data_IF_362011746151
#
_entry.id   IF_362011746151
#
_cell.length_a   1.000
_cell.length_b   1.000
_cell.length_c   1.000
_cell.angle_alpha   90.00
_cell.angle_beta   90.00
_cell.angle_gamma   90.00
#
_symmetry.space_group_name_H-M   'P 1'
#
loop_
_entity.id
_entity.type
_entity.pdbx_description
1 polymer ?
#
# COMPACT_ATOMS: atom_id res chain seq x y z
N UNK A 1 14.75 -8.01 2.94
CA UNK A 1 13.83 -8.98 1.32
C UNK A 1 12.54 -8.74 1.18
N UNK A 2 11.36 -8.96 2.08
CA UNK A 2 10.07 -8.47 2.20
C UNK A 2 10.07 -7.31 1.09
N UNK A 3 10.06 -6.05 1.92
CA UNK A 3 10.56 -4.79 1.57
C UNK A 3 10.72 -4.42 0.08
N UNK A 4 11.59 -5.22 -0.70
CA UNK A 4 12.32 -4.87 -1.72
C UNK A 4 11.62 -5.47 -2.68
N UNK A 5 11.03 -7.05 -2.83
CA UNK A 5 10.33 -7.88 -3.18
C UNK A 5 8.66 -6.76 -3.55
N UNK A 6 8.28 -6.40 -1.98
CA UNK A 6 7.23 -5.12 -2.63
C UNK A 6 7.59 -4.26 -3.51
N UNK A 7 8.50 -3.54 -3.20
CA UNK A 7 8.71 -2.37 -4.09
C UNK A 7 9.02 -2.58 -5.16
N UNK A 8 9.59 -4.08 -6.13
CA UNK A 8 9.77 -4.44 -7.73
C UNK A 8 7.97 -4.66 -7.85
N UNK A 9 7.21 -5.69 -7.07
CA UNK A 9 6.34 -5.79 -7.28
C UNK A 9 4.96 -4.29 -7.77
N UNK A 10 5.45 -3.32 -6.90
CA UNK A 10 4.64 -2.07 -6.92
C UNK A 10 4.75 -1.38 -7.55
N UNK A 11 6.63 -1.36 -8.38
CA UNK A 11 6.63 -0.56 -9.40
C UNK A 11 6.13 -1.55 -10.81
N UNK A 12 6.68 -2.97 -10.77
CA UNK A 12 5.59 -3.08 -11.97
C UNK A 12 4.50 -3.10 -12.18
N UNK A 13 3.45 -3.37 -11.04
CA UNK A 13 2.23 -2.78 -10.96
C UNK A 13 1.51 -1.00 -11.31
N UNK A 14 2.26 -0.28 -11.46
CA UNK A 14 2.31 1.09 -12.06
C UNK A 14 2.63 0.97 -13.68
N UNK A 15 4.12 0.28 -13.69
CA UNK A 15 4.81 0.27 -15.32
C UNK A 15 3.63 -0.43 -16.22
N UNK A 16 2.66 -1.51 -15.51
CA UNK A 16 1.87 -2.16 -16.35
C UNK A 16 0.45 -1.27 -16.43
N UNK A 17 -0.20 -0.24 -15.66
CA UNK A 17 -0.76 0.98 -15.56
C UNK A 17 -0.80 1.61 -16.47
N UNK A 18 0.81 2.14 -16.78
CA UNK A 18 0.78 3.41 -17.39
C UNK A 18 2.11 3.16 -18.74
N UNK A 19 2.16 1.74 -19.63
CA UNK A 19 3.06 1.51 -20.09
C UNK A 19 4.31 2.43 -21.11
N UNK A 20 2.84 3.39 -21.21
CA UNK A 20 3.94 4.45 -22.34
C UNK A 20 4.03 5.79 -21.56
N UNK A 21 3.95 5.51 -20.41
CA UNK A 21 3.84 6.98 -19.70
C UNK A 21 5.69 7.10 -19.40
N UNK A 22 5.90 8.68 -20.11
CA UNK A 22 7.61 8.86 -20.38
C UNK A 22 7.47 9.53 -18.68
N UNK A 23 6.97 9.71 -17.93
CA UNK A 23 6.83 10.23 -16.60
C UNK A 23 7.69 9.29 -15.54
N UNK A 24 8.83 9.80 -15.47
CA UNK A 24 9.80 8.68 -14.14
C UNK A 24 8.92 8.71 -12.58
N UNK A 25 8.95 7.95 -12.53
CA UNK A 25 8.80 7.45 -11.03
C UNK A 25 10.06 7.19 -9.98
N UNK A 26 9.25 7.73 -8.90
CA UNK A 26 10.38 7.23 -8.10
C UNK A 26 10.42 7.56 -6.74
N UNK A 27 10.07 6.29 -5.43
CA UNK A 27 9.40 6.12 -4.42
C UNK A 27 9.73 5.22 -3.81
N UNK A 28 9.87 5.49 -2.45
CA UNK A 28 9.79 4.11 -1.56
C UNK A 28 8.35 3.43 -1.04
N UNK A 29 7.16 4.56 -1.17
CA UNK A 29 5.79 4.51 -0.56
C UNK A 29 5.25 3.37 -0.89
N UNK A 30 5.77 3.13 -2.67
CA UNK A 30 4.97 1.39 -3.08
C UNK A 30 5.50 0.13 -2.27
N UNK A 31 6.66 0.12 -1.65
CA UNK A 31 7.73 -1.20 -0.94
C UNK A 31 6.99 -1.19 0.61
N UNK A 32 6.75 0.44 1.30
CA UNK A 32 6.13 1.06 2.34
C UNK A 32 4.74 0.49 2.66
N UNK A 33 4.13 0.65 1.41
CA UNK A 33 2.54 0.33 0.95
C UNK A 33 1.92 -2.01 1.63
N UNK A 34 3.25 -1.96 0.72
CA UNK A 34 3.30 -3.57 0.72
C UNK A 34 3.45 -3.97 2.54
N UNK A 35 4.62 -3.21 3.29
CA UNK A 35 4.57 -3.87 4.50
C UNK A 35 3.21 -3.37 5.21
N UNK A 36 2.53 -1.91 5.02
CA UNK A 36 0.89 -2.13 5.29
C UNK A 36 0.00 -2.96 4.90
N UNK A 37 0.03 -3.19 3.70
CA UNK A 37 -0.81 -4.87 3.20
C UNK A 37 -0.45 -5.79 4.41
N UNK A 38 0.31 -6.43 4.48
CA UNK A 38 1.08 -7.50 5.43
C UNK A 38 0.44 -6.68 7.13
N UNK A 39 0.80 -5.78 7.13
CA UNK A 39 0.36 -5.20 8.32
C UNK A 39 -1.43 -5.34 9.10
N UNK A 40 -1.90 -4.91 7.98
CA UNK A 40 -3.31 -5.23 8.23
C UNK A 40 -3.67 -6.53 8.17
N UNK A 41 -2.98 -7.75 7.85
CA UNK A 41 -3.19 -8.82 7.82
C UNK A 41 -3.01 -9.49 9.42
N UNK A 42 -1.77 -9.37 9.26
CA UNK A 42 -1.13 -9.95 11.02
C UNK A 42 -1.97 -9.09 12.51
N UNK A 43 -2.08 -7.81 12.23
CA UNK A 43 -2.21 -6.69 13.32
C UNK A 43 -3.50 -5.58 12.95
N UNK A 44 -4.71 -6.80 12.51
CA UNK A 44 -6.11 -5.72 12.43
C UNK A 44 -6.34 -5.10 13.65
N UNK A 45 -5.86 -6.04 14.57
CA UNK A 45 -6.74 -5.00 16.11
C UNK A 45 -5.48 -3.81 16.83
N UNK A 46 -4.47 -3.68 15.89
CA UNK A 46 -3.67 -3.07 16.70
C UNK A 46 -4.00 -1.37 16.58
N UNK A 47 -3.55 -0.67 17.32
CA UNK A 47 -4.31 0.66 17.07
C UNK A 47 -3.17 1.69 16.32
N UNK A 48 -3.18 2.17 15.66
CA UNK A 48 -1.99 3.22 15.06
C UNK A 48 -2.06 4.57 15.36
N UNK A 49 -1.49 5.41 15.99
CA UNK A 49 -1.65 6.70 16.10
C UNK A 49 -1.44 7.84 14.76
N UNK A 50 -2.64 8.42 15.29
CA UNK A 50 -3.21 9.02 13.60
C UNK A 50 -2.56 10.60 14.50
N UNK A 51 -1.92 11.57 13.47
CA UNK A 51 -1.83 13.03 14.01
C UNK A 51 -3.07 13.63 13.37
N UNK A 52 -4.17 13.95 14.32
CA UNK A 52 -5.27 14.99 13.56
C UNK A 52 -4.92 16.48 14.47
N UNK A 53 -6.26 17.49 13.88
CA UNK A 53 -6.02 19.13 14.35
C UNK A 53 -6.24 19.01 15.92
N UNK A 54 -7.03 17.88 16.60
CA UNK A 54 -6.99 17.41 17.86
C UNK A 54 -5.78 16.90 18.62
N UNK A 55 -4.71 16.45 17.87
CA UNK A 55 -3.52 16.22 18.95
C UNK A 55 -3.70 14.53 18.21
N UNK A 56 -2.71 13.65 18.98
CA UNK A 56 -2.63 11.99 18.42
C UNK A 56 -3.94 11.82 19.23
N UNK A 57 -4.69 10.79 17.99
CA UNK A 57 -5.51 9.65 17.95
C UNK A 57 -5.24 8.22 18.01
N UNK A 58 -5.97 7.48 18.49
CA UNK A 58 -5.54 6.01 18.68
C UNK A 58 -6.71 5.05 17.70
N UNK A 59 -6.59 5.12 16.38
CA UNK A 59 -7.36 4.48 15.41
C UNK A 59 -6.92 3.20 14.95
N UNK A 60 -7.86 1.60 14.96
CA UNK A 60 -7.50 0.65 14.35
C UNK A 60 -6.86 0.74 13.97
N UNK A 61 -6.02 -0.49 13.24
CA UNK A 61 -5.02 -0.61 11.90
C UNK A 61 -5.84 -0.82 10.89
N UNK A 62 -7.05 -1.64 10.97
CA UNK A 62 -7.87 -2.35 10.18
C UNK A 62 -8.76 -1.01 8.96
N UNK A 63 -9.16 -0.04 10.07
CA UNK A 63 -9.72 1.11 10.05
C UNK A 63 -9.40 2.01 9.25
N UNK A 64 -7.91 2.81 9.76
CA UNK A 64 -6.83 3.31 9.59
C UNK A 64 -6.08 3.14 7.88
N UNK A 65 -5.87 1.64 7.31
CA UNK A 65 -5.58 1.20 6.65
C UNK A 65 -6.27 0.81 5.43
N UNK A 66 -6.98 0.63 6.01
CA UNK A 66 -8.27 0.24 4.94
C UNK A 66 -9.05 1.11 4.08
N UNK A 67 -9.00 2.36 5.26
CA UNK A 67 -9.82 3.85 4.53
C UNK A 67 -7.88 4.13 3.47
N UNK A 68 -7.09 4.26 4.20
CA UNK A 68 -6.23 4.87 3.05
C UNK A 68 -6.07 4.24 1.95
N UNK A 69 -5.98 2.72 1.84
CA UNK A 69 -6.19 2.30 0.64
C UNK A 69 -7.10 2.33 -0.53
N UNK A 70 -8.43 2.33 0.51
CA UNK A 70 -9.53 2.87 -0.74
C UNK A 70 -9.42 4.07 -1.16
N UNK A 71 -9.06 4.67 -0.70
CA UNK A 71 -8.18 6.27 -0.83
C UNK A 71 -7.59 6.15 -2.53
N UNK A 72 -6.48 5.12 -2.42
CA UNK A 72 -5.46 5.34 -3.47
C UNK A 72 -5.99 4.55 -4.77
N UNK A 73 -7.32 3.67 -4.48
CA UNK A 73 -8.30 2.65 -5.34
C UNK A 73 -8.97 3.54 -5.91
N UNK A 74 -9.86 4.64 -5.61
CA UNK A 74 -10.69 5.73 -6.14
C UNK A 74 -9.85 6.71 -6.26
N UNK A 75 -8.49 7.21 -6.34
CA UNK A 75 -7.62 8.07 -6.79
C UNK A 75 -7.07 7.59 -7.95
N UNK A 76 -6.58 6.27 -7.78
CA UNK A 76 -6.43 5.37 -9.14
C UNK A 76 -7.31 5.22 -10.03
N UNK A 77 -8.07 4.44 -9.82
CA UNK A 77 -9.39 4.91 -10.84
C UNK A 77 -9.57 6.05 -11.47
N UNK A 78 -9.91 7.03 -11.13
CA UNK A 78 -10.00 8.68 -10.92
C UNK A 78 -8.98 9.18 -11.71
N UNK A 79 -7.64 8.63 -11.39
CA UNK A 79 -6.27 8.81 -12.54
C UNK A 79 -6.15 8.28 -13.89
N UNK A 80 -6.73 6.98 -14.26
CA UNK A 80 -6.85 6.50 -15.25
C UNK A 80 -7.88 6.71 -16.01
N UNK A 81 -9.09 7.60 -15.43
CA UNK A 81 -9.63 7.83 -16.04
C UNK A 81 -9.77 9.33 -17.33
N UNK A 82 -8.38 9.88 -16.79
CA UNK A 82 -8.13 11.31 -17.11
C UNK A 82 -6.85 11.30 -18.07
N UNK A 83 -6.87 11.62 -19.18
CA UNK A 83 -5.83 11.97 -19.95
C UNK A 83 -4.38 12.31 -19.47
N UNK A 84 -4.76 13.41 -18.73
CA UNK A 84 -3.92 14.41 -18.35
C UNK A 84 -3.13 13.82 -16.84
N UNK A 85 -1.90 13.42 -16.25
CA UNK A 85 -1.62 13.38 -15.16
C UNK A 85 -1.66 14.77 -14.05
N UNK A 86 -2.33 14.43 -13.34
CA UNK A 86 -2.43 15.69 -13.07
C UNK A 86 -2.25 15.64 -11.33
N UNK A 87 -1.92 14.66 -10.70
CA UNK A 87 -1.66 14.30 -9.44
C UNK A 87 -0.08 14.25 -8.57
N UNK A 88 1.08 13.95 -9.15
CA UNK A 88 2.22 13.53 -9.66
C UNK A 88 2.46 12.04 -8.23
N UNK A 89 0.94 11.47 -8.09
CA UNK A 89 1.17 10.74 -7.29
C UNK A 89 0.73 9.28 -8.21
N UNK A 90 1.96 8.07 -7.80
CA UNK A 90 1.61 7.12 -8.33
C UNK A 90 0.76 5.96 -7.72
N UNK A 91 -0.50 6.27 -7.86
CA UNK A 91 -1.47 5.31 -7.22
C UNK A 91 -1.29 3.92 -7.27
N UNK A 92 -1.58 3.25 -8.74
CA UNK A 92 -0.70 2.42 -9.27
C UNK A 92 -0.02 1.37 -8.08
N UNK A 93 1.15 1.86 -7.83
CA UNK A 93 2.20 1.41 -6.76
C UNK A 93 2.06 1.25 -5.46
N UNK A 94 1.34 2.05 -5.30
CA UNK A 94 0.93 2.00 -3.85
C UNK A 94 -0.62 0.66 -3.39
N UNK A 95 -1.45 0.81 -4.63
CA UNK A 95 -2.03 -0.53 -4.93
C UNK A 95 -1.31 -1.38 -5.00
N UNK A 96 -0.89 -1.93 -5.43
CA UNK A 96 0.37 -3.37 -6.32
C UNK A 96 1.24 -3.57 -4.84
N UNK A 97 1.95 -2.53 -4.59
CA UNK A 97 2.39 -3.27 -3.66
C UNK A 97 1.97 -3.25 -2.16
N UNK A 98 0.84 -2.76 -1.46
CA UNK A 98 -0.19 -3.19 -0.84
C UNK A 98 -0.62 -4.47 -1.06
N UNK A 99 -1.46 -5.08 -2.09
CA UNK A 99 -1.74 -6.25 -2.76
C UNK A 99 -0.25 -7.49 -2.82
N UNK A 100 0.65 -6.95 -2.89
CA UNK A 100 1.98 -7.79 -2.90
C UNK A 100 2.31 -8.06 -1.86
N UNK A 101 1.91 -6.99 -0.64
CA UNK A 101 2.37 -7.31 1.00
C UNK A 101 1.33 -8.43 1.60
N UNK A 102 0.36 -7.99 1.51
CA UNK A 102 -0.77 -9.09 1.52
C UNK A 102 -0.49 -10.49 1.33
N UNK A 103 0.15 -10.84 -0.13
CA UNK A 103 0.33 -12.18 -0.59
C UNK A 103 1.34 -12.55 0.00
N UNK A 104 2.02 -11.95 -0.23
CA UNK A 104 3.69 -12.35 0.43
C UNK A 104 3.60 -12.54 1.93
N UNK A 105 3.08 -11.65 2.94
CA UNK A 105 3.14 -11.94 3.99
C UNK A 105 2.49 -13.85 4.26
N UNK A 106 2.09 -13.83 3.16
CA UNK A 106 0.98 -15.08 4.15
C UNK A 106 1.91 -16.03 3.23
N UNK A 107 3.03 -16.40 2.56
CA UNK A 107 3.84 -16.79 1.87
C UNK A 107 4.74 -16.88 2.94
N UNK A 108 4.79 -16.08 3.33
CA UNK A 108 6.32 -16.32 4.24
C UNK A 108 6.43 -16.32 5.59
N UNK A 109 5.09 -16.48 6.21
CA UNK A 109 4.25 -17.24 7.34
C UNK A 109 3.72 -18.12 7.35
N UNK A 110 4.09 -19.34 6.23
CA UNK A 110 3.23 -20.66 6.37
C UNK A 110 4.20 -21.44 6.93
N UNK A 111 3.58 -22.30 8.18
CA UNK A 111 4.35 -22.77 9.35
C UNK A 111 4.68 -22.33 10.72
N UNK A 112 4.75 -20.88 10.50
CA UNK A 112 4.97 -20.45 11.65
C UNK A 112 3.51 -19.94 12.50
N UNK A 113 3.56 -20.42 13.70
CA UNK A 113 2.74 -20.06 14.84
C UNK A 113 2.42 -18.31 14.52
N UNK A 114 0.93 -18.01 15.19
CA UNK A 114 0.87 -16.74 15.71
C UNK A 114 1.69 -16.54 16.69
N UNK A 115 2.62 -15.59 16.71
CA UNK A 115 2.82 -15.06 17.36
C UNK A 115 2.19 -14.31 18.86
N UNK A 116 1.12 -13.53 18.58
CA UNK A 116 0.42 -12.73 18.77
C UNK A 116 -0.85 -14.05 19.07
N UNK A 117 -0.79 -13.90 20.08
CA UNK A 117 -2.25 -14.68 21.22
C UNK A 117 -2.27 -13.86 22.43
#
# INVERSE_FOLDING_TARGET
IFYLVCGVAAAFAHIMSAPHSGVPTVGASGAISGVLGAYILLFPRNKVRVFTRGGIVAVPAFVMLGLWILIQFVNGVGAIARTEQTSGVAYMAHIGGFVAGMILIKVMTIGRRPAYA
#
